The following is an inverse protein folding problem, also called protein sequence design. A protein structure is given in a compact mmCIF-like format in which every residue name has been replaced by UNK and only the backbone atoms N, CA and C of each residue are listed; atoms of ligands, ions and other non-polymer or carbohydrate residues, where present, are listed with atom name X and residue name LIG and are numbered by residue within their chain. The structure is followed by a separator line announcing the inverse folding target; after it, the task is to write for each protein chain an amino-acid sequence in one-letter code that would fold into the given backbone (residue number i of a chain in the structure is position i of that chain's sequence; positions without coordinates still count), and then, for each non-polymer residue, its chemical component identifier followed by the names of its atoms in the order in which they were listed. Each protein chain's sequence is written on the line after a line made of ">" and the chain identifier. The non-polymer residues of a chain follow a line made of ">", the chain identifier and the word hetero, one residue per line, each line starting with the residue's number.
data_IF_504594916284
#
_entry.id   IF_504594916284
#
_cell.length_a   1.000
_cell.length_b   1.000
_cell.length_c   1.000
_cell.angle_alpha   90.00
_cell.angle_beta   90.00
_cell.angle_gamma   90.00
#
_symmetry.space_group_name_H-M   'P 1'
#
loop_
_entity.id
_entity.type
_entity.pdbx_description
1 polymer ?
#
# COMPACT_ATOMS: atom_id res chain seq x y z
N UNK A 1 6.52 -12.15 18.64
CA UNK A 1 7.52 -11.85 17.21
C UNK A 1 7.07 -11.72 15.91
N UNK A 2 7.43 -11.12 15.24
CA UNK A 2 6.85 -10.79 13.79
C UNK A 2 7.37 -12.01 13.05
N UNK A 3 7.20 -12.77 12.23
CA UNK A 3 7.80 -13.74 11.05
C UNK A 3 9.17 -12.71 10.43
N UNK A 4 9.98 -13.73 10.18
CA UNK A 4 10.91 -12.78 9.32
C UNK A 4 10.37 -12.88 8.34
N UNK A 5 10.68 -11.48 7.21
CA UNK A 5 9.92 -11.01 6.27
C UNK A 5 10.47 -11.73 4.90
N UNK A 6 9.63 -12.57 4.26
CA UNK A 6 9.63 -12.51 2.88
C UNK A 6 10.65 -11.81 2.08
N UNK A 7 11.41 -12.44 1.17
CA UNK A 7 11.95 -11.40 0.15
C UNK A 7 11.87 -12.53 -1.31
N UNK A 8 11.14 -11.96 -1.68
CA UNK A 8 11.55 -12.31 -3.73
C UNK A 8 11.97 -11.23 -4.14
N UNK A 9 13.61 -11.89 -4.68
CA UNK A 9 14.29 -11.45 -6.07
C UNK A 9 13.89 -12.26 -6.99
N UNK A 10 13.23 -10.90 -8.29
CA UNK A 10 13.38 -11.50 -9.58
C UNK A 10 14.44 -11.07 -10.53
N UNK A 11 14.24 -11.49 -11.43
CA UNK A 11 16.06 -10.90 -12.42
C UNK A 11 15.52 -10.15 -13.37
N UNK A 12 14.07 -9.31 -13.28
CA UNK A 12 13.98 -7.84 -13.75
C UNK A 12 12.79 -7.32 -13.48
N UNK A 13 11.94 -5.95 -13.90
CA UNK A 13 10.64 -5.77 -13.40
C UNK A 13 9.86 -6.32 -14.19
N UNK A 14 10.04 -7.00 -14.94
CA UNK A 14 8.44 -7.38 -15.98
C UNK A 14 8.19 -9.16 -15.40
N UNK A 15 9.72 -10.03 -14.71
CA UNK A 15 9.15 -10.87 -13.84
C UNK A 15 8.49 -10.38 -12.55
N UNK A 16 9.15 -9.52 -11.82
CA UNK A 16 8.56 -8.90 -11.04
C UNK A 16 6.48 -8.70 -10.51
N UNK A 17 6.80 -7.76 -11.50
CA UNK A 17 5.55 -7.33 -12.51
C UNK A 17 4.48 -8.65 -12.38
N UNK A 18 4.80 -9.49 -13.33
CA UNK A 18 4.29 -10.88 -13.61
C UNK A 18 3.54 -12.04 -12.32
N UNK A 19 5.37 -11.98 -11.50
CA UNK A 19 4.84 -12.81 -10.28
C UNK A 19 4.00 -12.16 -9.05
N UNK A 20 4.04 -10.85 -9.02
CA UNK A 20 3.53 -9.78 -7.96
C UNK A 20 2.06 -10.13 -8.42
N UNK A 21 1.29 -9.50 -9.94
CA UNK A 21 -0.14 -9.88 -10.26
C UNK A 21 -0.63 -11.47 -9.99
N UNK A 22 0.44 -12.47 -9.98
CA UNK A 22 -0.54 -13.44 -10.03
C UNK A 22 -0.68 -13.58 -8.53
N UNK A 23 0.44 -13.50 -7.33
CA UNK A 23 0.17 -13.30 -5.95
C UNK A 23 -0.59 -12.43 -5.83
N UNK A 24 -1.16 -11.48 -6.31
CA UNK A 24 -2.33 -10.56 -5.66
C UNK A 24 -3.52 -11.10 -6.11
N UNK A 25 -3.80 -12.08 -7.22
CA UNK A 25 -4.80 -12.48 -7.71
C UNK A 25 -5.29 -13.71 -7.14
N UNK A 26 -4.08 -14.55 -6.39
CA UNK A 26 -4.39 -15.47 -5.70
C UNK A 26 -4.84 -15.12 -4.21
N UNK A 27 -4.62 -14.09 -3.78
CA UNK A 27 -4.49 -13.65 -2.50
C UNK A 27 -6.08 -13.37 -2.48
N UNK A 28 -6.36 -11.98 -2.99
CA UNK A 28 -7.91 -11.96 -3.37
C UNK A 28 -8.88 -13.04 -4.00
N UNK A 29 -8.42 -14.16 -4.77
CA UNK A 29 -9.04 -15.49 -4.82
C UNK A 29 -9.69 -15.91 -3.10
N UNK A 30 -8.65 -16.04 -2.49
CA UNK A 30 -8.78 -16.80 -1.26
C UNK A 30 -9.24 -16.17 -0.16
N UNK A 31 -9.31 -14.40 0.09
CA UNK A 31 -9.86 -13.84 0.28
C UNK A 31 -11.47 -13.80 0.16
N UNK A 32 -11.75 -13.48 -0.81
CA UNK A 32 -13.57 -13.77 -1.49
C UNK A 32 -14.04 -15.18 -1.36
N UNK A 33 -12.82 -16.40 -1.52
CA UNK A 33 -13.64 -18.00 -0.79
C UNK A 33 -13.51 -17.73 0.62
N UNK A 34 -13.21 -16.98 1.47
CA UNK A 34 -13.15 -17.34 2.83
C UNK A 34 -14.11 -16.09 2.90
N UNK A 35 -14.17 -14.91 2.79
CA UNK A 35 -15.04 -13.76 3.75
C UNK A 35 -15.90 -13.18 2.79
N UNK A 36 -16.22 -13.62 1.21
CA UNK A 36 -17.17 -13.04 0.04
C UNK A 36 -16.73 -11.98 -0.32
N UNK A 37 -15.58 -11.12 0.24
CA UNK A 37 -15.02 -9.78 0.03
C UNK A 37 -13.18 -9.44 -0.38
N UNK A 38 -12.29 -8.90 -1.00
CA UNK A 38 -10.49 -8.65 -0.84
C UNK A 38 -10.99 -7.62 -0.26
N UNK A 39 -10.54 -6.53 0.61
CA UNK A 39 -10.14 -5.68 1.31
C UNK A 39 -9.25 -5.47 1.02
N UNK A 40 -8.09 -4.88 -0.34
CA UNK A 40 -6.94 -4.05 -0.51
C UNK A 40 -6.68 -2.64 -0.53
N UNK A 41 -5.66 -1.90 0.25
CA UNK A 41 -5.02 -0.95 0.30
C UNK A 41 -4.00 -1.12 -0.88
N UNK A 42 -3.59 0.09 -1.64
CA UNK A 42 -2.66 0.34 -2.65
C UNK A 42 -1.98 1.26 -1.90
N UNK A 43 -0.62 1.90 -2.22
CA UNK A 43 0.18 3.06 -2.08
C UNK A 43 0.25 3.73 -3.84
N UNK A 44 0.71 4.88 -3.58
CA UNK A 44 1.48 5.68 -4.77
C UNK A 44 2.06 5.22 -5.68
N UNK A 45 2.96 6.20 -6.28
CA UNK A 45 4.40 6.18 -7.18
C UNK A 45 4.38 5.66 -8.00
N UNK A 46 5.10 4.19 -8.17
CA UNK A 46 5.65 3.24 -9.32
C UNK A 46 4.98 2.49 -9.08
N UNK A 47 3.98 1.95 -8.10
CA UNK A 47 3.70 0.84 -7.63
C UNK A 47 2.38 0.34 -8.72
N UNK A 48 1.67 1.18 -9.27
CA UNK A 48 0.73 0.95 -10.19
C UNK A 48 1.05 0.95 -11.50
N UNK A 49 2.47 1.34 -11.83
CA UNK A 49 3.01 1.02 -12.99
C UNK A 49 3.16 -0.70 -13.13
N UNK A 50 3.48 -0.78 -12.30
CA UNK A 50 4.17 -2.12 -11.83
C UNK A 50 2.64 -3.18 -11.81
N UNK A 51 2.26 -3.24 -11.36
CA UNK A 51 0.75 -4.09 -10.93
C UNK A 51 -0.38 -3.77 -11.57
N UNK A 52 -1.01 -2.42 -12.53
CA UNK A 52 -1.73 -2.88 -13.24
C UNK A 52 -2.38 -3.23 -13.99
N UNK A 53 -0.97 -2.95 -15.24
CA UNK A 53 -1.64 -3.30 -16.29
C UNK A 53 -1.28 -5.25 -16.18
N UNK A 54 -0.30 -5.94 -16.18
CA UNK A 54 -0.37 -7.46 -15.59
C UNK A 54 -1.77 -8.33 -14.96
N UNK A 55 -1.97 -7.23 -13.65
CA UNK A 55 -3.11 -7.60 -13.24
C UNK A 55 -4.34 -8.13 -13.97
N UNK A 56 -4.74 -6.77 -14.88
CA UNK A 56 -5.93 -6.40 -16.19
C UNK A 56 -6.10 -7.25 -17.31
N UNK A 57 -4.50 -8.11 -17.06
CA UNK A 57 -4.11 -8.63 -18.69
C UNK A 57 -3.48 -9.82 -18.73
N UNK A 58 -2.93 -10.31 -17.61
CA UNK A 58 -2.54 -11.84 -17.18
C UNK A 58 -3.34 -12.75 -17.87
N UNK A 59 -3.23 -13.86 -18.23
CA UNK A 59 -4.26 -15.52 -18.64
C UNK A 59 -5.17 -15.49 -17.49
N UNK A 60 -4.73 -15.09 -16.10
CA UNK A 60 -5.94 -15.65 -15.22
C UNK A 60 -6.64 -14.16 -14.85
N UNK A 61 -6.60 -12.70 -15.24
CA UNK A 61 -6.95 -12.34 -15.20
C UNK A 61 -8.84 -12.10 -15.62
N UNK A 62 -9.02 -12.87 -16.97
CA UNK A 62 -10.49 -13.38 -16.58
C UNK A 62 -11.24 -14.12 -15.56
N UNK A 63 -10.92 -15.06 -15.07
CA UNK A 63 -11.14 -15.48 -13.73
C UNK A 63 -10.98 -14.70 -12.21
N UNK A 64 -10.43 -13.18 -12.39
CA UNK A 64 -10.64 -12.60 -10.90
C UNK A 64 -11.99 -12.25 -10.91
N UNK A 65 -12.62 -12.69 -9.40
CA UNK A 65 -14.16 -12.29 -9.33
C UNK A 65 -13.73 -10.59 -8.84
N UNK A 66 -13.70 -9.29 -9.79
CA UNK A 66 -14.11 -7.94 -9.39
C UNK A 66 -15.01 -7.62 -8.62
N UNK A 67 -15.88 -8.59 -8.61
CA UNK A 67 -16.99 -8.15 -7.77
C UNK A 67 -16.92 -8.36 -6.56
N UNK A 68 -15.82 -9.36 -5.87
CA UNK A 68 -15.72 -9.27 -4.60
C UNK A 68 -14.10 -8.01 -4.20
N UNK A 69 -13.46 -7.21 -5.10
CA UNK A 69 -12.59 -6.17 -4.44
C UNK A 69 -13.66 -4.82 -3.87
N UNK A 70 -12.74 -4.35 -3.10
CA UNK A 70 -12.81 -3.08 -2.43
C UNK A 70 -11.47 -2.63 -1.98
N UNK A 71 -11.30 -1.80 -2.58
CA UNK A 71 -9.91 -0.80 -3.40
C UNK A 71 -10.08 0.46 -1.85
N UNK A 72 -8.71 0.68 -1.41
CA UNK A 72 -8.12 1.62 -1.03
C UNK A 72 -7.18 2.21 -0.96
N UNK A 73 -7.01 3.65 -0.85
CA UNK A 73 -5.66 4.06 -0.34
C UNK A 73 -4.96 3.47 0.42
N UNK A 74 -3.35 3.52 0.85
CA UNK A 74 -2.77 3.57 2.25
C UNK A 74 -2.35 4.90 2.06
N UNK A 75 -1.94 5.59 1.22
CA UNK A 75 -2.27 7.01 1.26
C UNK A 75 -2.53 7.51 -0.28
N UNK A 76 -2.92 8.94 0.00
CA UNK A 76 -3.19 9.95 -1.30
C UNK A 76 -2.51 11.14 -0.98
N UNK A 77 -2.18 11.98 -2.16
CA UNK A 77 -2.14 13.68 -1.83
C UNK A 77 -3.37 14.10 -1.78
N UNK A 78 -3.67 15.09 -1.02
CA UNK A 78 -4.84 15.72 -0.96
C UNK A 78 -4.98 16.77 -2.12
N UNK A 79 -5.03 16.40 -3.22
CA UNK A 79 -5.47 17.12 -4.24
C UNK A 79 -6.66 16.78 -5.51
N UNK A 80 -7.10 17.12 -6.21
CA UNK A 80 -8.28 17.24 -7.44
C UNK A 80 -7.85 15.72 -7.50
N UNK A 81 -9.14 14.49 -7.56
CA UNK A 81 -8.83 13.16 -8.58
C UNK A 81 -8.48 12.94 -9.62
N UNK A 82 -8.55 14.10 -10.48
CA UNK A 82 -7.41 14.27 -12.16
C UNK A 82 -6.70 15.07 -11.69
N UNK A 83 -6.39 15.07 -10.67
CA UNK A 83 -4.54 15.49 -10.72
C UNK A 83 -3.84 14.61 -11.06
N UNK A 84 -2.34 14.78 -11.77
CA UNK A 84 -1.55 13.92 -11.97
C UNK A 84 -0.82 13.27 -10.84
N UNK A 85 -1.12 14.17 -9.85
CA UNK A 85 -0.10 14.18 -8.70
C UNK A 85 -1.28 12.71 -7.73
N UNK A 86 -2.33 12.82 -7.76
CA UNK A 86 -3.64 11.45 -7.51
C UNK A 86 -3.07 10.04 -7.81
N UNK A 87 -2.82 9.40 -6.59
CA UNK A 87 -3.06 7.98 -6.88
C UNK A 87 -3.64 7.40 -7.21
N UNK A 88 -5.10 7.69 -6.87
CA UNK A 88 -6.44 7.25 -7.82
C UNK A 88 -6.62 7.94 -8.81
N UNK A 89 -6.26 8.86 -9.73
CA UNK A 89 -5.98 9.38 -11.00
C UNK A 89 -5.25 7.95 -11.65
N UNK A 90 -4.00 8.17 -11.01
CA UNK A 90 -2.58 6.99 -11.31
C UNK A 90 -3.21 5.64 -11.50
N UNK A 91 -4.28 4.71 -10.19
CA UNK A 91 -4.65 3.53 -10.33
C UNK A 91 -5.88 3.46 -11.47
N UNK A 92 -6.86 4.65 -11.57
CA UNK A 92 -7.63 4.38 -12.50
C UNK A 92 -7.45 4.11 -14.22
N UNK A 93 -6.12 5.27 -14.53
CA UNK A 93 -5.70 4.82 -15.75
C UNK A 93 -4.35 3.11 -16.24
N UNK A 94 -4.28 3.14 -14.96
CA UNK A 94 -3.47 1.74 -14.97
C UNK A 94 -3.94 0.50 -14.58
N UNK A 95 -5.06 0.64 -14.10
CA UNK A 95 -5.89 -0.79 -13.73
C UNK A 95 -7.95 -0.11 -13.29
N UNK A 96 -8.55 0.57 -13.07
CA UNK A 96 -9.68 0.88 -12.45
C UNK A 96 -11.00 0.88 -13.89
N UNK A 97 -9.95 1.30 -14.58
CA UNK A 97 -11.31 1.60 -16.24
C UNK A 97 -10.70 0.67 -16.71
N UNK A 98 -9.79 -0.68 -16.47
CA UNK A 98 -9.98 -1.90 -17.08
C UNK A 98 -10.47 -3.02 -16.99
N UNK A 99 -11.00 -2.90 -15.34
CA UNK A 99 -11.84 -4.17 -14.64
C UNK A 99 -13.13 -3.62 -14.21
N UNK A 100 -13.78 -4.84 -14.00
CA UNK A 100 -15.24 -4.69 -13.53
C UNK A 100 -15.57 -4.48 -11.90
N UNK A 101 -14.66 -3.37 -11.20
CA UNK A 101 -14.51 -3.53 -9.84
C UNK A 101 -15.91 -3.02 -9.96
N UNK A 102 -17.18 -2.56 -9.09
CA UNK A 102 -17.84 -1.93 -8.73
C UNK A 102 -18.00 -0.66 -8.26
N UNK A 103 -18.12 0.94 -8.77
CA UNK A 103 -17.32 2.00 -8.30
C UNK A 103 -17.58 2.58 -6.75
N UNK A 104 -18.99 1.64 -5.76
CA UNK A 104 -18.83 2.02 -4.74
C UNK A 104 -18.44 1.04 -3.93
N UNK A 105 -17.56 0.08 -4.37
CA UNK A 105 -16.30 -0.77 -3.78
C UNK A 105 -14.79 0.09 -4.03
N UNK A 106 -15.14 1.84 -4.91
CA UNK A 106 -13.32 1.82 -4.86
C UNK A 106 -13.57 3.37 -3.94
N UNK A 107 -13.17 2.71 -2.84
CA UNK A 107 -12.87 3.78 -1.47
C UNK A 107 -12.18 4.75 -1.53
N UNK A 108 -12.07 6.03 -2.38
CA UNK A 108 -11.48 6.96 -3.16
C UNK A 108 -11.31 7.61 -1.71
N UNK A 109 -10.21 8.08 -1.40
CA UNK A 109 -10.25 9.99 -0.66
C UNK A 109 -10.88 11.31 -1.30
N UNK A 110 -11.77 11.69 -0.17
CA UNK A 110 -12.56 12.69 -0.82
C UNK A 110 -12.25 14.06 -0.68
N UNK A 111 -11.60 14.42 -1.60
CA UNK A 111 -10.66 15.98 -2.18
C UNK A 111 -11.48 17.02 -1.67
N UNK A 112 -12.69 16.98 -1.14
CA UNK A 112 -13.87 18.23 -1.35
C UNK A 112 -14.06 18.45 -0.09
N UNK A 113 -13.06 18.45 0.90
CA UNK A 113 -12.99 18.61 2.33
C UNK A 113 -11.57 18.76 2.74
N UNK A 114 -11.47 19.68 3.99
CA UNK A 114 -10.33 20.07 4.42
C UNK A 114 -9.36 18.79 4.61
N UNK A 115 -8.38 18.82 4.81
CA UNK A 115 -7.74 17.79 5.18
C UNK A 115 -7.72 17.16 6.22
N UNK A 116 -8.28 17.79 7.12
CA UNK A 116 -8.56 16.78 8.68
C UNK A 116 -9.95 16.04 9.09
N UNK A 117 -10.84 16.77 8.26
CA UNK A 117 -12.12 16.11 8.08
C UNK A 117 -11.88 15.02 6.88
N UNK A 118 -11.84 15.23 5.74
CA UNK A 118 -11.17 13.97 4.87
C UNK A 118 -10.48 13.08 5.50
N UNK A 119 -9.71 12.98 6.51
CA UNK A 119 -9.11 11.99 7.30
C UNK A 119 -10.30 10.87 7.86
N UNK A 120 -10.46 11.98 8.39
CA UNK A 120 -11.45 11.48 9.58
C UNK A 120 -12.89 10.53 8.68
N UNK A 121 -13.18 11.18 7.38
CA UNK A 121 -14.37 11.15 6.91
C UNK A 121 -14.02 9.61 6.15
N UNK A 122 -12.66 9.78 5.62
CA UNK A 122 -12.23 8.47 5.21
C UNK A 122 -11.89 7.21 6.10
N UNK A 123 -11.56 7.26 7.42
CA UNK A 123 -11.95 6.64 8.27
C UNK A 123 -13.03 5.99 8.79
N UNK A 124 -14.00 7.01 8.58
CA UNK A 124 -15.29 6.43 8.64
C UNK A 124 -15.97 5.20 7.68
N UNK A 125 -15.15 5.51 6.62
CA UNK A 125 -15.84 4.62 5.48
C UNK A 125 -14.97 3.27 5.73
N UNK A 126 -13.87 3.37 6.04
CA UNK A 126 -13.00 2.29 6.25
C UNK A 126 -14.00 1.60 7.22
N UNK A 127 -14.26 2.10 8.81
CA UNK A 127 -14.55 1.48 9.64
C UNK A 127 -16.64 0.85 8.93
N UNK A 128 -17.16 1.50 8.45
CA UNK A 128 -18.31 0.85 7.38
C UNK A 128 -18.17 -0.09 6.53
N UNK A 129 -16.99 -0.20 5.97
CA UNK A 129 -16.67 -1.29 5.02
C UNK A 129 -15.98 -2.27 5.59
N UNK A 130 -15.40 -2.00 6.72
CA UNK A 130 -14.15 -3.56 7.22
C UNK A 130 -14.81 -3.76 8.12
N UNK A 131 -15.69 -3.15 8.89
CA UNK A 131 -16.76 -3.10 10.68
C UNK A 131 -15.61 -4.45 11.64
N UNK A 132 -14.64 -3.59 12.06
CA UNK A 132 -13.87 -4.17 12.85
C UNK A 132 -14.87 -4.56 14.13
N UNK A 133 -14.48 -5.38 15.05
CA UNK A 133 -15.26 -5.74 16.60
C UNK A 133 -15.02 -4.53 16.93
N UNK A 134 -15.94 -3.88 17.86
CA UNK A 134 -15.81 -2.29 18.63
C UNK A 134 -14.78 -2.69 20.03
N UNK A 135 -13.22 -1.47 19.66
CA UNK A 135 -12.03 -1.51 20.05
C UNK A 135 -11.27 -1.94 19.41
N UNK A 136 -11.27 -2.35 18.17
CA UNK A 136 -10.35 -2.83 17.23
C UNK A 136 -9.82 -2.34 16.23
N UNK A 137 -8.77 -2.87 15.84
CA UNK A 137 -7.92 -2.19 14.66
C UNK A 137 -9.07 -2.85 12.90
N UNK A 138 -9.18 -1.77 12.06
CA UNK A 138 -9.59 -2.63 11.31
C UNK A 138 -8.46 -3.51 10.50
N UNK A 139 -9.38 -4.26 9.43
CA UNK A 139 -8.31 -5.00 9.17
C UNK A 139 -8.00 -5.72 7.66
N UNK A 140 -7.49 -5.12 7.09
CA UNK A 140 -7.24 -5.34 5.12
C UNK A 140 -6.56 -7.01 5.24
N UNK A 141 -7.45 -7.38 3.76
CA UNK A 141 -6.40 -8.65 3.51
C UNK A 141 -4.99 -8.73 3.11
N UNK A 142 -4.91 -7.35 2.30
CA UNK A 142 -3.52 -6.78 1.50
C UNK A 142 -3.13 -5.45 1.51
N UNK A 143 -2.13 -4.98 1.81
CA UNK A 143 -1.63 -3.69 1.89
C UNK A 143 -0.30 -3.86 1.22
N UNK A 144 -0.64 -2.79 -0.17
CA UNK A 144 0.41 -2.87 -1.57
C UNK A 144 0.54 -1.58 -0.79
N UNK A 145 2.54 -1.63 -0.38
CA UNK A 145 3.66 -0.44 -0.06
C UNK A 145 4.67 -0.28 -0.98
N UNK A 146 5.02 0.87 -2.04
CA UNK A 146 5.89 1.52 -2.04
C UNK A 146 6.83 2.04 -1.01
N UNK A 147 8.17 1.98 -1.20
CA UNK A 147 9.28 2.62 -0.83
C UNK A 147 9.57 3.62 -1.42
N UNK A 148 10.02 4.69 -0.44
CA UNK A 148 10.78 6.42 -0.85
C UNK A 148 12.56 5.87 -1.07
N UNK A 149 13.34 6.75 -1.23
CA UNK A 149 14.73 6.71 -1.24
C UNK A 149 15.46 6.96 -0.03
N UNK A 150 14.19 7.69 0.94
CA UNK A 150 14.47 8.19 2.20
C UNK A 150 13.71 6.73 3.35
N UNK A 151 13.65 6.03 2.33
CA UNK A 151 12.57 4.77 3.52
C UNK A 151 11.05 4.98 3.68
N UNK A 152 10.73 6.28 3.58
CA UNK A 152 9.19 6.45 4.03
C UNK A 152 8.11 5.51 2.85
N UNK A 153 7.10 5.40 3.42
CA UNK A 153 5.86 4.35 3.36
C UNK A 153 4.62 4.88 3.29
N UNK A 154 3.87 4.97 2.38
CA UNK A 154 2.84 5.71 2.22
C UNK A 154 2.90 7.08 2.47
N UNK A 155 2.34 7.90 3.12
CA UNK A 155 2.93 9.11 3.23
C UNK A 155 3.51 9.31 5.20
N UNK A 156 4.12 8.26 5.71
CA UNK A 156 4.74 8.69 7.04
C UNK A 156 6.20 8.36 6.70
N UNK A 157 6.88 9.71 6.93
CA UNK A 157 8.39 9.96 6.08
C UNK A 157 9.03 9.75 7.84
N UNK A 158 10.25 9.70 7.59
CA UNK A 158 11.46 9.77 9.04
C UNK A 158 11.13 11.12 9.89
N UNK A 159 11.17 10.79 10.77
CA UNK A 159 11.36 12.02 11.88
C UNK A 159 9.65 12.46 11.90
N UNK A 160 9.11 12.27 11.12
CA UNK A 160 7.58 12.97 11.13
C UNK A 160 6.59 12.92 12.40
N UNK A 161 6.13 12.99 12.86
CA UNK A 161 4.70 13.30 13.97
C UNK A 161 3.70 12.36 13.75
N UNK A 162 3.18 11.75 12.33
CA UNK A 162 2.51 10.87 12.23
C UNK A 162 2.78 9.81 12.17
N UNK A 163 4.66 9.12 12.16
CA UNK A 163 4.70 7.87 12.93
C UNK A 163 4.47 7.36 13.97
N UNK A 164 4.37 8.12 14.82
CA UNK A 164 3.82 8.09 16.37
C UNK A 164 2.19 7.99 16.87
N UNK A 165 1.52 8.42 15.69
CA UNK A 165 0.35 8.04 15.89
C UNK A 165 -0.21 6.63 16.61
N UNK A 166 -0.79 6.49 17.09
CA UNK A 166 -1.39 5.56 18.04
C UNK A 166 -2.85 5.39 18.23
N UNK A 167 -4.17 5.85 17.51
CA UNK A 167 -5.19 6.00 18.29
C UNK A 167 -6.13 6.40 16.70
N UNK A 168 -5.79 7.31 15.93
CA UNK A 168 -6.53 7.22 14.72
C UNK A 168 -6.00 5.79 13.35
N UNK A 169 -6.96 6.17 13.03
CA UNK A 169 -6.83 5.29 11.83
C UNK A 169 -6.06 5.42 10.48
N UNK A 170 -6.33 7.17 10.36
CA UNK A 170 -5.96 7.86 9.50
C UNK A 170 -5.91 9.40 9.66
N UNK A 171 -4.59 10.23 9.14
CA UNK A 171 -4.42 11.45 9.40
C UNK A 171 -3.88 11.83 8.46
N UNK A 172 -4.27 13.38 8.32
CA UNK A 172 -3.84 14.39 7.63
C UNK A 172 -2.51 14.52 7.81
N UNK A 173 -1.72 14.00 7.19
CA UNK A 173 0.08 14.62 6.86
C UNK A 173 -0.29 16.27 5.90
N UNK A 174 0.39 17.88 7.03
CA UNK A 174 0.52 19.03 6.05
C UNK A 174 1.49 19.62 5.95
N UNK A 175 2.83 18.81 6.25
CA UNK A 175 4.43 19.44 5.97
C UNK A 175 4.96 18.35 5.44
N UNK A 176 4.41 17.25 4.85
CA UNK A 176 5.59 16.27 3.83
C UNK A 176 6.40 16.72 3.42
N UNK A 177 7.78 16.41 3.15
CA UNK A 177 8.91 16.89 2.48
C UNK A 177 8.99 16.53 1.31
N UNK A 178 7.92 16.18 1.02
CA UNK A 178 7.93 16.23 -0.61
C UNK A 178 6.85 16.50 -1.48
N UNK A 179 6.58 17.06 -2.45
CA UNK A 179 5.59 17.78 -3.33
C UNK A 179 4.27 16.86 -3.32
N UNK A 180 3.43 16.44 -3.46
CA UNK A 180 2.39 17.94 -2.80
C UNK A 180 2.36 17.44 -1.08
N UNK A 181 2.83 18.92 -0.31
CA UNK A 181 2.59 18.54 0.45
C UNK A 181 1.50 18.12 1.61
N UNK A 182 0.49 18.32 1.42
CA UNK A 182 -0.82 17.92 2.07
C UNK A 182 -1.12 16.21 1.80
N UNK A 183 -1.39 15.16 2.49
CA UNK A 183 -1.61 13.91 2.47
C UNK A 183 -2.51 13.39 3.41
N UNK A 184 -3.35 12.71 2.86
CA UNK A 184 -4.33 11.77 3.85
C UNK A 184 -3.34 10.35 3.93
N UNK A 185 -2.78 9.60 5.21
CA UNK A 185 -2.58 8.66 5.12
C UNK A 185 -3.01 7.28 5.91
N UNK A 186 -2.90 5.87 5.84
CA UNK A 186 -3.33 5.65 7.00
C UNK A 186 -2.01 4.92 7.86
N UNK A 187 -2.12 4.86 9.17
CA UNK A 187 -1.68 5.04 10.46
C UNK A 187 -0.70 3.81 10.67
N UNK A 188 0.40 3.82 11.36
CA UNK A 188 1.00 2.28 11.54
C UNK A 188 0.31 1.54 11.80
N UNK A 189 -0.57 1.86 12.79
CA UNK A 189 -1.62 0.74 13.66
C UNK A 189 -2.36 -0.35 12.82
N UNK A 190 -2.85 0.74 11.61
CA UNK A 190 -3.71 0.28 10.38
C UNK A 190 -2.24 -1.09 9.42
N UNK A 191 -1.50 -0.22 9.53
CA UNK A 191 -0.80 -0.98 8.58
C UNK A 191 -0.17 -2.20 9.01
N UNK A 192 -0.15 -2.31 10.12
CA UNK A 192 0.50 -3.24 11.14
C UNK A 192 -0.51 -4.30 11.45
N UNK A 193 -1.94 -4.05 11.05
CA UNK A 193 -2.89 -5.15 11.86
C UNK A 193 -3.79 -6.07 10.42
N UNK A 194 -3.03 -5.90 9.21
CA UNK A 194 -3.10 -6.14 7.98
C UNK A 194 -3.10 -7.75 8.02
N UNK A 195 -3.88 -8.50 7.55
CA UNK A 195 -3.45 -9.76 7.16
C UNK A 195 -2.14 -10.46 6.14
N UNK A 196 -1.78 -9.30 5.46
CA UNK A 196 -0.26 -8.86 4.68
C UNK A 196 0.12 -7.94 4.62
N UNK A 197 1.12 -7.39 4.17
CA UNK A 197 1.67 -6.36 3.72
C UNK A 197 3.01 -6.53 2.80
N UNK A 198 2.85 -6.02 1.68
CA UNK A 198 3.53 -6.15 0.44
C UNK A 198 4.61 -4.81 0.17
N UNK A 199 5.54 -4.79 0.26
CA UNK A 199 6.25 -3.79 -0.24
C UNK A 199 6.87 -4.68 -1.59
N UNK A 200 6.51 -3.52 -2.53
CA UNK A 200 6.91 -3.74 -3.69
C UNK A 200 8.10 -2.47 -4.27
N UNK A 201 9.27 -2.76 -4.68
CA UNK A 201 10.39 -2.17 -5.28
C UNK A 201 10.88 -2.47 -6.45
N UNK A 202 11.51 -1.51 -7.53
CA UNK A 202 11.56 -2.06 -9.15
C UNK A 202 12.85 -0.82 -9.29
N UNK A 203 14.09 -1.04 -9.77
CA UNK A 203 15.26 -0.13 -10.11
C UNK A 203 16.36 0.63 -8.75
N UNK A 204 17.54 0.39 -9.37
CA UNK A 204 18.37 0.52 -9.00
C UNK A 204 18.58 2.12 -7.89
N UNK A 205 17.64 2.73 -7.91
CA UNK A 205 17.64 3.82 -7.11
C UNK A 205 16.75 3.52 -5.55
N UNK A 206 16.34 2.32 -5.87
CA UNK A 206 16.10 1.78 -4.60
C UNK A 206 17.10 0.97 -3.72
N UNK A 207 18.34 0.20 -4.55
CA UNK A 207 19.03 -0.15 -3.60
C UNK A 207 20.06 0.01 -2.75
N UNK A 208 20.15 1.41 -2.57
CA UNK A 208 20.85 2.00 -1.44
C UNK A 208 19.62 1.97 -0.03
N UNK A 209 18.58 2.16 -0.23
CA UNK A 209 17.53 2.51 0.58
C UNK A 209 17.16 1.08 1.24
N UNK A 210 17.13 -0.26 0.33
CA UNK A 210 16.46 -1.28 0.70
C UNK A 210 18.04 -1.85 1.64
N UNK A 211 19.30 -1.57 1.01
CA UNK A 211 20.28 -1.63 2.00
C UNK A 211 20.24 -1.61 3.14
N UNK A 212 20.02 -0.11 3.67
CA UNK A 212 19.77 0.55 5.08
C UNK A 212 18.74 -0.32 5.33
N UNK A 213 17.53 -0.95 5.08
CA UNK A 213 16.47 -0.85 5.20
C UNK A 213 16.48 -2.71 6.14
N UNK A 214 17.66 -3.71 4.90
CA UNK A 214 17.48 -4.92 5.84
C UNK A 214 18.86 -5.05 6.32
N UNK A 215 19.99 -4.33 5.87
CA UNK A 215 20.91 -4.09 7.08
C UNK A 215 21.07 -2.89 8.12
N UNK A 216 20.18 -3.03 8.92
CA UNK A 216 20.10 -1.91 10.19
C UNK A 216 21.37 -1.61 11.16
N UNK A 217 21.54 -0.67 10.99
CA UNK A 217 22.75 0.12 11.95
C UNK A 217 22.15 0.52 12.96
N UNK A 218 22.35 -0.39 13.96
CA UNK A 218 21.75 0.42 16.12
C UNK A 218 21.80 1.75 15.81
N UNK A 219 23.20 2.33 15.27
CA UNK A 219 23.51 3.64 15.12
C UNK A 219 22.59 4.69 14.67
N UNK A 220 21.93 4.59 13.46
CA UNK A 220 20.58 4.91 13.25
C UNK A 220 19.12 5.06 13.45
N UNK A 221 18.37 6.08 13.40
CA UNK A 221 16.91 6.20 13.71
C UNK A 221 16.67 4.88 12.56
N UNK A 222 15.48 4.31 13.48
CA UNK A 222 14.55 3.18 11.98
C UNK A 222 14.25 4.00 11.08
N UNK A 223 14.09 3.56 9.96
CA UNK A 223 12.83 3.65 9.15
C UNK A 223 11.49 3.85 9.01
N UNK A 224 10.64 4.47 8.25
CA UNK A 224 9.13 4.22 8.27
C UNK A 224 9.28 3.09 8.21
N UNK A 225 9.47 2.28 6.91
CA UNK A 225 9.46 0.68 6.17
C UNK A 225 9.98 -0.09 7.09
N UNK A 226 11.13 0.09 8.54
CA UNK A 226 11.34 -0.84 9.14
C UNK A 226 10.28 -1.03 10.26
N UNK A 227 9.49 0.16 10.52
CA UNK A 227 8.77 0.31 11.69
C UNK A 227 7.17 -1.12 10.85
N UNK A 228 6.93 -1.32 9.48
CA UNK A 228 6.20 -1.97 9.43
C UNK A 228 6.03 -3.35 9.65
N UNK A 229 5.78 -4.36 10.72
CA UNK A 229 5.79 -5.07 11.12
C UNK A 229 4.25 -5.80 11.82
N UNK A 230 3.67 -6.49 10.48
CA UNK A 230 2.04 -6.70 10.70
C UNK A 230 2.23 -7.96 12.20
N UNK A 231 1.29 -7.70 12.86
CA UNK A 231 0.79 -8.21 14.05
C UNK A 231 -0.07 -9.52 13.82
N UNK A 232 0.67 -10.68 13.73
CA UNK A 232 -0.56 -11.81 13.13
C UNK A 232 -1.10 -11.88 12.07
N UNK A 233 0.09 -11.19 11.01
CA UNK A 233 0.23 -10.62 9.31
C UNK A 233 1.59 -11.30 8.99
N UNK A 234 1.83 -11.18 7.70
CA UNK A 234 2.68 -11.69 6.92
C UNK A 234 2.86 -10.37 6.46
N UNK A 235 4.97 -10.51 5.99
CA UNK A 235 5.02 -9.40 5.73
C UNK A 235 6.08 -9.62 4.34
N UNK A 236 6.06 -9.15 3.04
CA UNK A 236 6.64 -9.01 1.73
C UNK A 236 7.22 -8.28 1.48
N UNK A 237 8.31 -8.56 0.17
CA UNK A 237 9.30 -8.32 -0.56
C UNK A 237 8.89 -8.79 -1.65
N UNK A 238 8.76 -7.58 -2.84
CA UNK A 238 9.00 -7.92 -4.05
C UNK A 238 9.90 -6.72 -4.67
N UNK A 239 11.19 -7.11 -5.37
CA UNK A 239 12.17 -6.59 -5.35
C UNK A 239 13.03 -7.41 -6.86
N UNK A 240 13.32 -6.19 -7.49
CA UNK A 240 13.64 -6.84 -8.86
C UNK A 240 15.42 -6.58 -8.58
N UNK A 241 16.02 -7.31 -9.51
CA UNK A 241 17.55 -7.66 -9.13
C UNK A 241 18.15 -6.01 -9.26
N UNK A 242 17.70 -5.04 -9.72
CA UNK A 242 18.18 -3.34 -9.45
C UNK A 242 18.15 -2.87 -8.13
N UNK A 243 16.87 -3.46 -7.62
CA UNK A 243 16.36 -2.54 -6.24
C UNK A 243 17.01 -3.45 -5.24
N UNK A 244 17.60 -4.48 -5.56
CA UNK A 244 18.36 -5.68 -4.54
C UNK A 244 19.87 -5.73 -4.70
N UNK A 245 20.66 -4.70 -5.58
CA UNK A 245 21.85 -5.42 -5.71
C UNK A 245 22.62 -4.75 -4.41
N UNK A 246 22.40 -4.31 -3.85
CA UNK A 246 23.03 -3.91 -2.18
C UNK A 246 23.03 -4.86 -1.38
N UNK A 247 22.02 -5.27 -1.43
CA UNK A 247 21.63 -6.33 -0.63
C UNK A 247 22.16 -7.76 -0.48
N UNK A 248 22.81 -8.51 -1.59
CA UNK A 248 23.42 -9.35 -1.77
C UNK A 248 25.05 -8.97 -1.46
#
# INVERSE_FOLDING_TARGET
>A
MGSQPEVNVYSNRDKLSSALAAYVARRAANAAARRGRFCVALSGGSLMDIIGPPLATMPLSAAIDWAAWHIFWADERWVPKDSPDSNYHHADRQLLTHVGIPVEQIHAVDDSFDPAQTAGRYEDVMRHVLEPEPGQWPRLDLILLGIGTDGHTASLFPDHPALRETQRWVVAVMDAPKPPPIRITMTLPVINNAHSVLFVAAGDQKAQILSRVFKPNGKKPRLPSQLVNPSGGELGWFLDRAAAADLF
#
